data_IF_841844267219
#
_entry.id   IF_841844267219
#
_cell.length_a   1.000
_cell.length_b   1.000
_cell.length_c   1.000
_cell.angle_alpha   90.00
_cell.angle_beta   90.00
_cell.angle_gamma   90.00
#
_symmetry.space_group_name_H-M   'P 1'
#
loop_
_entity.id
_entity.type
_entity.pdbx_description
1 polymer ?
#
# COMPACT_ATOMS: atom_id res chain seq x y z
N UNK A 1 -46.42 -40.17 23.17
CA UNK A 1 -45.50 -39.42 23.54
C UNK A 1 -44.84 -38.80 22.24
N UNK A 2 -45.48 -37.64 21.86
CA UNK A 2 -44.68 -37.06 20.94
C UNK A 2 -44.38 -35.34 20.84
N UNK A 3 -44.80 -34.62 22.33
CA UNK A 3 -44.40 -33.32 22.42
C UNK A 3 -43.18 -32.97 22.88
N UNK A 4 -42.46 -33.54 23.01
CA UNK A 4 -41.20 -33.18 23.46
C UNK A 4 -40.10 -32.78 22.71
N UNK A 5 -40.19 -33.39 20.98
CA UNK A 5 -38.84 -33.41 19.83
C UNK A 5 -39.28 -31.75 18.94
N UNK A 6 -40.05 -31.34 19.40
CA UNK A 6 -40.36 -30.31 18.84
C UNK A 6 -40.11 -28.93 19.09
N UNK A 7 -40.08 -29.10 20.56
CA UNK A 7 -39.89 -27.37 21.52
C UNK A 7 -38.23 -27.62 21.21
N UNK A 8 -37.35 -28.71 20.90
CA UNK A 8 -35.86 -28.20 21.57
C UNK A 8 -35.65 -28.07 20.09
N UNK A 9 -36.04 -28.64 18.66
CA UNK A 9 -35.74 -28.17 17.26
C UNK A 9 -36.01 -26.39 17.07
N UNK A 10 -37.03 -26.14 18.02
CA UNK A 10 -37.48 -24.98 17.99
C UNK A 10 -36.37 -23.41 18.72
N UNK A 11 -35.91 -24.45 19.57
CA UNK A 11 -34.77 -23.50 20.62
C UNK A 11 -33.46 -23.41 20.17
N UNK A 12 -33.57 -24.35 19.35
CA UNK A 12 -32.07 -24.33 18.25
C UNK A 12 -31.80 -23.64 17.34
N UNK A 13 -32.87 -23.84 16.85
CA UNK A 13 -33.44 -22.71 15.12
C UNK A 13 -33.33 -21.19 15.67
N UNK A 14 -33.83 -21.21 16.77
CA UNK A 14 -33.85 -19.52 17.18
C UNK A 14 -32.15 -19.07 17.93
N UNK A 15 -32.10 -19.92 18.57
CA UNK A 15 -30.10 -19.34 19.03
C UNK A 15 -29.23 -19.42 17.42
N UNK A 16 -29.52 -19.87 16.35
CA UNK A 16 -28.70 -20.18 15.65
C UNK A 16 -29.41 -18.70 14.82
N UNK A 17 -30.75 -18.32 14.63
CA UNK A 17 -30.55 -17.00 13.79
C UNK A 17 -30.28 -15.70 14.70
N UNK A 18 -30.45 -15.79 15.89
CA UNK A 18 -29.73 -14.63 16.88
C UNK A 18 -28.41 -14.57 16.64
N UNK A 19 -27.40 -15.71 16.51
CA UNK A 19 -25.90 -15.70 16.44
C UNK A 19 -25.39 -14.81 15.35
N UNK A 20 -26.56 -15.14 13.89
CA UNK A 20 -25.97 -14.84 12.61
C UNK A 20 -27.03 -13.34 12.55
N UNK A 21 -27.20 -12.88 13.44
CA UNK A 21 -27.64 -11.48 13.23
C UNK A 21 -26.82 -10.59 14.09
N UNK A 22 -26.42 -11.66 15.01
CA UNK A 22 -25.25 -10.43 16.14
C UNK A 22 -24.08 -10.47 14.98
N UNK A 23 -23.60 -11.30 14.57
CA UNK A 23 -22.34 -11.43 13.16
C UNK A 23 -22.76 -10.38 12.00
N UNK A 24 -23.62 -10.66 11.50
CA UNK A 24 -24.18 -9.70 10.93
C UNK A 24 -24.06 -8.03 10.96
N UNK A 25 -24.80 -8.04 11.87
CA UNK A 25 -24.27 -6.51 13.03
C UNK A 25 -22.99 -6.12 13.31
N UNK A 26 -22.24 -6.87 13.82
CA UNK A 26 -21.09 -6.92 13.78
C UNK A 26 -19.88 -6.50 12.78
N UNK A 27 -19.95 -7.52 11.53
CA UNK A 27 -19.94 -6.94 10.27
C UNK A 27 -19.65 -5.56 9.76
N UNK A 28 -21.12 -5.23 10.01
CA UNK A 28 -22.01 -4.06 9.42
C UNK A 28 -21.14 -2.41 9.81
N UNK A 29 -20.87 -2.89 11.86
CA UNK A 29 -20.19 -1.91 12.79
C UNK A 29 -18.82 -1.45 12.14
N UNK A 30 -18.23 -2.59 12.07
CA UNK A 30 -16.65 -2.63 11.47
C UNK A 30 -16.58 -2.15 10.23
N UNK A 31 -17.16 -2.67 9.22
CA UNK A 31 -17.35 -1.71 8.16
C UNK A 31 -17.62 -0.22 7.79
N UNK A 32 -18.51 0.23 8.49
CA UNK A 32 -18.46 1.70 9.09
C UNK A 32 -17.56 1.81 9.65
N UNK A 33 -17.02 1.90 10.68
CA UNK A 33 -15.53 2.12 11.06
C UNK A 33 -14.27 2.41 10.26
N UNK A 34 -14.25 1.35 9.30
CA UNK A 34 -12.95 0.88 7.99
C UNK A 34 -13.63 2.32 7.49
N UNK A 35 -14.59 2.33 6.92
CA UNK A 35 -15.19 3.25 5.76
C UNK A 35 -14.59 4.83 6.64
N UNK A 36 -15.29 5.19 7.73
CA UNK A 36 -15.22 6.28 8.23
C UNK A 36 -13.35 6.64 8.28
N UNK A 37 -12.80 5.69 8.74
CA UNK A 37 -11.18 5.79 9.56
C UNK A 37 -10.79 6.33 8.06
N UNK A 38 -11.12 5.24 6.75
CA UNK A 38 -10.23 5.41 5.37
C UNK A 38 -10.59 6.95 5.10
N UNK A 39 -11.50 7.57 4.99
CA UNK A 39 -12.53 8.70 4.66
C UNK A 39 -11.44 9.63 5.08
N UNK A 40 -11.60 9.73 6.56
CA UNK A 40 -10.66 10.36 7.01
C UNK A 40 -9.44 10.90 6.95
N UNK A 41 -8.25 9.71 6.32
CA UNK A 41 -6.89 9.57 6.17
C UNK A 41 -7.19 10.75 4.67
N UNK A 42 -8.04 10.00 4.11
CA UNK A 42 -8.23 10.58 1.91
C UNK A 42 -8.46 12.19 2.42
N UNK A 43 -9.47 12.54 2.72
CA UNK A 43 -9.71 13.66 3.36
C UNK A 43 -8.59 14.49 3.94
N UNK A 44 -7.83 14.15 4.93
CA UNK A 44 -6.34 14.91 5.64
C UNK A 44 -5.38 14.76 4.27
N UNK A 45 -5.14 14.16 3.42
CA UNK A 45 -4.28 14.23 2.31
C UNK A 45 -4.77 15.85 1.07
N UNK A 46 -6.25 15.52 1.22
CA UNK A 46 -6.70 16.20 0.30
C UNK A 46 -6.62 17.86 0.92
N UNK A 47 -6.41 17.96 2.30
CA UNK A 47 -6.67 18.91 2.77
C UNK A 47 -4.82 19.67 2.69
N UNK A 48 -4.42 18.21 3.26
CA UNK A 48 -2.60 18.56 3.10
C UNK A 48 -2.23 19.38 1.67
N UNK A 49 -2.70 18.69 0.81
CA UNK A 49 -2.30 19.06 -0.82
C UNK A 49 -2.36 20.68 -1.18
N UNK A 50 -3.60 21.01 -0.57
CA UNK A 50 -4.20 22.62 -0.83
C UNK A 50 -3.26 23.61 0.42
N UNK A 51 -2.16 23.23 1.23
CA UNK A 51 -1.89 24.00 1.86
C UNK A 51 -0.48 24.78 1.03
N UNK A 52 -0.74 25.73 0.87
CA UNK A 52 0.45 26.46 -0.34
C UNK A 52 1.73 26.56 0.80
N UNK A 53 3.39 26.11 0.50
CA UNK A 53 4.59 26.06 0.76
C UNK A 53 4.67 27.31 1.46
N UNK A 54 4.55 28.84 1.42
CA UNK A 54 4.55 29.62 2.14
C UNK A 54 4.03 30.14 3.13
N UNK A 55 2.70 28.88 3.20
CA UNK A 55 1.80 29.66 4.79
C UNK A 55 1.96 28.29 5.46
N UNK A 56 2.74 27.19 5.22
CA UNK A 56 2.92 25.89 6.32
C UNK A 56 3.49 26.41 7.84
N UNK A 57 3.69 27.21 8.12
CA UNK A 57 4.18 28.10 9.16
C UNK A 57 3.51 29.08 9.53
N UNK A 58 2.51 29.39 8.83
CA UNK A 58 1.36 30.49 9.64
C UNK A 58 0.17 30.01 9.74
N UNK A 59 -0.53 30.45 10.62
CA UNK A 59 -2.12 30.20 10.99
C UNK A 59 -3.20 30.22 9.68
N UNK A 60 -3.82 29.53 9.46
CA UNK A 60 -4.25 28.34 10.46
C UNK A 60 -3.80 27.24 10.19
N UNK A 61 -3.00 27.37 8.94
CA UNK A 61 -2.10 26.00 8.73
C UNK A 61 -1.59 25.10 9.87
N UNK A 62 -0.46 26.20 10.41
CA UNK A 62 0.18 25.59 11.26
C UNK A 62 -0.15 25.04 12.40
N UNK A 63 -1.37 25.54 13.09
CA UNK A 63 -2.15 25.07 14.44
C UNK A 63 -2.59 23.37 13.67
N UNK A 64 -2.79 23.79 11.89
CA UNK A 64 -3.68 22.20 11.83
C UNK A 64 -3.06 21.07 11.08
N UNK A 65 -1.38 21.45 10.90
CA UNK A 65 -0.03 20.46 10.91
C UNK A 65 0.37 19.84 11.86
N UNK A 66 0.05 20.81 13.55
CA UNK A 66 0.74 20.52 14.45
C UNK A 66 -0.71 19.54 15.12
N UNK A 67 -2.10 19.61 14.97
CA UNK A 67 -3.41 19.04 15.12
C UNK A 67 -3.22 17.08 14.90
N UNK A 68 -2.51 17.23 13.38
CA UNK A 68 -2.32 16.14 12.64
C UNK A 68 -1.12 15.66 12.86
N UNK A 69 -0.36 15.89 13.65
CA UNK A 69 1.17 15.16 13.52
C UNK A 69 1.91 14.14 13.08
N UNK A 70 0.78 13.38 14.17
CA UNK A 70 1.01 11.82 14.22
C UNK A 70 0.32 10.91 13.33
N UNK A 71 -0.03 11.82 12.52
CA UNK A 71 -0.55 10.55 10.90
C UNK A 71 0.22 11.38 9.78
N UNK A 72 0.77 12.62 9.52
CA UNK A 72 1.72 12.99 8.76
C UNK A 72 2.80 13.13 8.41
N UNK A 73 3.64 13.32 7.67
CA UNK A 73 5.12 13.43 7.27
C UNK A 73 4.80 14.82 6.41
N UNK A 74 6.41 15.32 6.29
CA UNK A 74 7.24 16.35 5.45
C UNK A 74 8.33 15.51 4.62
N UNK A 75 7.93 16.16 3.22
CA UNK A 75 8.83 15.40 2.53
C UNK A 75 9.43 16.92 2.13
N UNK A 76 10.92 17.15 2.55
CA UNK A 76 11.96 17.71 1.95
C UNK A 76 11.92 17.86 0.18
N UNK A 77 12.29 17.23 -0.27
CA UNK A 77 12.34 17.20 -1.91
C UNK A 77 11.22 17.94 -2.31
N UNK A 78 9.30 17.52 -2.41
CA UNK A 78 8.71 18.18 -3.11
C UNK A 78 8.20 19.25 -1.81
N UNK A 79 8.88 19.55 -0.71
CA UNK A 79 8.43 20.80 0.60
C UNK A 79 6.61 20.60 0.73
N UNK A 80 6.11 19.72 0.78
CA UNK A 80 4.81 19.41 0.91
C UNK A 80 5.00 18.10 2.17
N UNK A 81 3.68 18.67 2.98
CA UNK A 81 3.28 17.36 3.56
C UNK A 81 1.83 16.25 2.98
N UNK A 82 2.45 15.14 3.27
CA UNK A 82 1.71 13.74 3.03
C UNK A 82 0.95 12.64 4.01
N UNK A 83 0.03 12.20 4.12
CA UNK A 83 -0.47 11.36 5.09
C UNK A 83 0.49 10.36 5.45
N UNK A 84 1.00 10.00 6.44
CA UNK A 84 2.08 8.44 6.36
C UNK A 84 1.38 7.52 5.58
N UNK A 85 2.47 6.44 5.19
CA UNK A 85 1.74 5.31 4.20
C UNK A 85 1.63 4.58 5.15
N UNK A 86 2.27 4.66 6.07
CA UNK A 86 2.35 3.65 7.60
C UNK A 86 0.58 3.41 7.92
N UNK A 87 -0.07 4.45 8.41
CA UNK A 87 -1.13 4.77 8.88
C UNK A 87 -2.01 3.70 7.76
N UNK A 88 -2.24 3.77 6.39
CA UNK A 88 -3.37 2.82 5.45
C UNK A 88 -2.49 1.33 5.56
N UNK A 89 -1.58 1.30 5.31
CA UNK A 89 -1.33 -0.16 5.95
C UNK A 89 -1.82 -0.48 7.41
N UNK A 90 -1.62 0.05 8.17
CA UNK A 90 -2.21 -0.63 9.50
C UNK A 90 -3.69 -0.36 9.48
N UNK A 91 -4.28 0.45 9.13
CA UNK A 91 -5.75 0.27 8.86
C UNK A 91 -6.10 -0.80 7.73
N UNK A 92 -5.52 -1.35 6.95
CA UNK A 92 -5.46 -2.38 5.94
C UNK A 92 -5.52 -3.47 7.10
N UNK A 93 -4.68 -3.60 7.41
CA UNK A 93 -3.47 -4.93 8.55
C UNK A 93 -5.05 -5.11 9.49
N UNK A 94 -5.36 -3.98 9.86
CA UNK A 94 -6.57 -4.16 10.84
C UNK A 94 -8.01 -4.30 10.27
N UNK A 95 -8.18 -4.06 9.69
CA UNK A 95 -9.60 -4.40 8.33
C UNK A 95 -9.15 -5.64 7.16
N UNK A 96 -8.47 -6.31 7.35
CA UNK A 96 -8.09 -7.26 6.22
C UNK A 96 -9.24 -8.20 6.00
N UNK A 97 -9.97 -8.51 6.23
CA UNK A 97 -11.29 -9.63 6.00
C UNK A 97 -12.40 -8.70 5.32
N UNK A 98 -12.35 -6.90 5.21
CA UNK A 98 -13.35 -6.48 4.58
C UNK A 98 -12.80 -6.34 3.28
N UNK A 99 -13.94 -5.99 2.03
CA UNK A 99 -13.87 -5.51 1.22
C UNK A 99 -13.19 -4.36 0.44
N UNK A 100 -13.08 -3.32 1.57
CA UNK A 100 -12.73 -2.26 1.51
C UNK A 100 -10.89 -2.29 1.91
N UNK A 101 -10.70 -3.23 2.37
CA UNK A 101 -9.11 -3.33 2.66
C UNK A 101 -7.96 -3.58 1.66
N UNK A 102 -8.66 -4.23 0.08
CA UNK A 102 -7.78 -3.60 -1.19
C UNK A 102 -7.52 -2.22 -1.57
N UNK A 103 -8.80 -1.46 -1.43
CA UNK A 103 -9.10 -0.04 -1.93
C UNK A 103 -8.13 0.41 -1.04
N UNK A 104 -7.84 0.47 0.76
CA UNK A 104 -6.86 1.02 0.93
C UNK A 104 -5.53 0.52 1.18
N UNK A 105 -5.07 -0.69 0.75
CA UNK A 105 -3.87 -1.00 0.38
C UNK A 105 -3.64 -0.63 -0.90
N UNK A 106 -3.92 -0.01 -1.75
CA UNK A 106 -3.72 0.28 -3.28
C UNK A 106 -3.37 1.72 -2.96
N UNK A 107 -4.68 2.26 -1.62
CA UNK A 107 -4.26 3.49 -1.51
C UNK A 107 -2.78 4.50 -0.40
N UNK A 108 -2.51 3.12 0.31
CA UNK A 108 -1.45 3.11 0.94
C UNK A 108 -0.36 3.00 -0.41
N UNK A 109 -0.53 1.94 -0.59
CA UNK A 109 0.90 1.92 -2.02
C UNK A 109 0.98 3.15 -3.03
N UNK A 110 -0.38 4.01 -3.10
CA UNK A 110 -0.22 5.29 -4.08
C UNK A 110 0.69 6.63 -3.22
N UNK A 111 0.50 6.30 -2.11
CA UNK A 111 0.69 7.50 -1.59
C UNK A 111 2.47 7.00 -0.55
N UNK A 112 3.24 7.24 -1.48
CA UNK A 112 4.57 7.56 -1.38
C UNK A 112 4.97 8.98 -1.47
N UNK A 113 6.43 8.58 -0.78
CA UNK A 113 7.08 10.25 -0.41
C UNK A 113 7.92 10.26 -1.63
N UNK A 114 7.33 11.75 -2.33
CA UNK A 114 8.51 11.99 -3.79
C UNK A 114 10.21 11.95 -3.20
N UNK A 115 11.06 11.71 -4.65
CA UNK A 115 12.23 12.19 -4.47
C UNK A 115 13.10 11.81 -3.36
N UNK A 116 12.85 10.57 -2.25
CA UNK A 116 13.51 10.03 -1.43
C UNK A 116 14.58 9.08 -2.03
N UNK A 117 14.93 8.97 -2.82
CA UNK A 117 16.30 8.41 -3.33
C UNK A 117 17.16 8.38 -4.23
N UNK A 118 16.66 9.79 -4.48
CA UNK A 118 17.88 10.72 -5.41
C UNK A 118 18.92 9.69 -6.41
N UNK A 119 18.22 9.07 -6.88
CA UNK A 119 18.55 8.27 -8.11
C UNK A 119 19.52 6.71 -7.82
N UNK A 120 19.27 6.85 -6.49
CA UNK A 120 20.13 5.50 -6.18
C UNK A 120 18.82 4.08 -6.31
N UNK A 121 19.46 2.93 -7.12
CA UNK A 121 18.22 2.24 -7.68
C UNK A 121 17.86 1.30 -6.73
N UNK A 122 19.02 0.60 -5.83
CA UNK A 122 18.31 0.20 -4.22
C UNK A 122 17.22 0.64 -3.76
N UNK A 123 17.50 1.77 -3.63
CA UNK A 123 16.63 2.43 -2.50
C UNK A 123 15.20 2.67 -3.56
N UNK A 124 14.77 2.91 -4.92
CA UNK A 124 13.72 2.92 -5.89
C UNK A 124 13.23 1.46 -5.90
N UNK A 125 13.97 0.25 -6.07
CA UNK A 125 13.93 -1.09 -5.85
C UNK A 125 12.78 -1.69 -4.96
N UNK A 126 13.38 -1.17 -3.49
CA UNK A 126 12.79 -0.67 -2.01
C UNK A 126 11.40 -0.04 -2.30
N UNK A 127 11.50 0.60 -2.57
CA UNK A 127 10.14 1.69 -2.36
C UNK A 127 9.49 1.05 -3.82
N UNK A 128 9.07 0.08 -4.91
CA UNK A 128 8.20 -0.47 -5.22
C UNK A 128 7.99 -1.73 -4.69
N UNK A 129 8.98 -2.29 -3.77
CA UNK A 129 8.99 -3.53 -3.13
C UNK A 129 7.71 -3.31 -2.18
N UNK A 130 8.31 -2.28 -1.19
CA UNK A 130 7.26 -1.91 -0.22
C UNK A 130 5.83 -1.10 -0.18
N UNK A 131 5.77 -1.03 -1.68
CA UNK A 131 4.66 -0.18 -2.07
C UNK A 131 3.41 -0.85 -2.85
N UNK A 132 3.85 -0.85 -4.55
CA UNK A 132 2.85 -1.62 -5.37
C UNK A 132 3.14 -3.33 -4.98
N UNK A 133 4.60 -3.87 -4.32
CA UNK A 133 5.03 -4.77 -4.29
C UNK A 133 4.24 -5.65 -3.08
N UNK A 134 4.14 -5.07 -2.42
CA UNK A 134 3.31 -5.22 -0.79
C UNK A 134 1.59 -5.71 -1.34
N UNK A 135 1.40 -4.45 -2.03
CA UNK A 135 -0.01 -4.52 -3.02
C UNK A 135 -0.22 -5.64 -3.57
N UNK A 136 0.49 -5.96 -4.30
CA UNK A 136 0.59 -7.51 -5.23
C UNK A 136 1.01 -8.59 -4.58
N UNK A 137 1.72 -8.67 -3.06
CA UNK A 137 1.80 -9.81 -2.12
C UNK A 137 0.27 -10.32 -1.87
N UNK A 138 -0.45 -8.97 -1.28
CA UNK A 138 -1.81 -9.27 -0.44
C UNK A 138 -2.78 -9.40 -1.14
N UNK A 139 -2.39 -8.62 -2.73
CA UNK A 139 -4.08 -8.38 -3.61
C UNK A 139 -3.89 -8.98 -5.43
N UNK A 140 -3.26 -10.19 -5.11
CA UNK A 140 -2.21 -10.43 -6.70
C UNK A 140 -3.70 -10.62 -7.47
N UNK A 141 -4.72 -10.73 -7.53
CA UNK A 141 -6.06 -10.72 -7.91
C UNK A 141 -7.03 -9.62 -7.63
N UNK A 142 -6.66 -8.60 -6.73
CA UNK A 142 -7.33 -7.55 -6.08
C UNK A 142 -7.50 -6.43 -7.81
N UNK A 143 -8.43 -5.82 -7.22
CA UNK A 143 -8.74 -4.57 -8.25
C UNK A 143 -8.00 -3.78 -9.20
N UNK A 144 -7.20 -4.04 -8.33
CA UNK A 144 -5.85 -2.85 -8.52
C UNK A 144 -4.90 -3.40 -9.22
N UNK A 145 -4.96 -4.49 -9.05
CA UNK A 145 -3.16 -5.35 -8.94
C UNK A 145 -2.89 -5.08 -10.79
N UNK A 146 -3.68 -5.19 -11.74
CA UNK A 146 -3.49 -4.18 -12.88
C UNK A 146 -2.86 -3.45 -12.86
N UNK A 147 -3.22 -1.99 -12.27
CA UNK A 147 -2.21 -0.48 -12.14
C UNK A 147 -1.16 -1.28 -11.41
N UNK A 148 -1.12 -1.57 -10.32
CA UNK A 148 0.55 -1.85 -9.53
C UNK A 148 1.33 -2.57 -10.73
N UNK A 149 0.77 -3.61 -11.69
CA UNK A 149 1.77 -4.08 -12.36
C UNK A 149 2.63 -2.80 -13.61
N UNK A 150 1.20 -2.37 -14.22
CA UNK A 150 1.73 -1.18 -14.39
C UNK A 150 2.38 0.31 -13.81
N UNK A 151 2.49 0.13 -12.79
CA UNK A 151 2.70 1.61 -12.07
C UNK A 151 4.58 0.48 -12.08
N UNK A 152 4.33 -0.20 -11.52
CA UNK A 152 5.80 -1.06 -11.61
C UNK A 152 6.57 -1.12 -12.86
N UNK A 153 5.73 -1.04 -14.18
CA UNK A 153 6.66 -1.47 -15.43
C UNK A 153 7.16 -0.14 -15.50
N UNK A 154 6.41 0.80 -15.06
CA UNK A 154 6.71 2.44 -15.23
C UNK A 154 7.92 2.86 -14.30
N UNK A 155 8.33 2.44 -13.46
CA UNK A 155 9.24 2.93 -12.52
C UNK A 155 10.45 1.72 -12.49
N UNK A 156 10.60 0.34 -12.94
CA UNK A 156 11.37 -0.36 -13.60
C UNK A 156 11.90 0.37 -15.24
N UNK A 157 11.21 0.53 -15.48
CA UNK A 157 11.74 1.42 -17.35
C UNK A 157 12.70 2.74 -16.96
N UNK A 158 12.53 3.46 -16.06
CA UNK A 158 13.18 4.16 -15.87
C UNK A 158 14.78 4.07 -15.32
N UNK A 159 14.27 3.17 -14.22
CA UNK A 159 15.77 2.47 -13.22
C UNK A 159 16.59 1.35 -14.93
N UNK A 160 16.01 0.27 -15.80
CA UNK A 160 16.30 -0.42 -16.53
C UNK A 160 17.35 0.72 -17.68
N UNK A 161 16.92 1.94 -17.82
CA UNK A 161 17.30 2.90 -18.97
C UNK A 161 18.65 2.89 -18.14
N UNK A 162 18.47 3.63 -17.08
CA UNK A 162 19.83 3.88 -15.92
C UNK A 162 21.32 3.22 -15.49
N UNK A 163 20.46 1.90 -15.49
CA UNK A 163 21.06 1.14 -14.34
C UNK A 163 23.02 1.30 -14.47
N UNK A 164 23.12 0.45 -15.83
CA UNK A 164 24.47 1.12 -16.44
C UNK A 164 25.08 2.21 -16.27
N UNK A 165 24.52 3.64 -16.19
CA UNK A 165 25.17 4.85 -16.02
C UNK A 165 25.12 4.96 -14.56
N UNK A 166 24.49 4.67 -13.41
CA UNK A 166 23.99 4.97 -12.03
C UNK A 166 25.33 3.84 -11.57
N UNK A 167 25.69 2.79 -12.02
CA UNK A 167 26.72 1.62 -11.18
C UNK A 167 28.23 2.37 -11.61
N UNK A 168 28.10 2.92 -12.81
CA UNK A 168 29.50 4.26 -13.25
C UNK A 168 30.20 4.75 -12.11
N UNK A 169 28.98 5.56 -11.76
CA UNK A 169 28.93 7.28 -11.18
C UNK A 169 28.39 7.07 -9.65
N UNK A 170 28.47 5.96 -9.07
CA UNK A 170 28.14 5.27 -7.60
C UNK A 170 29.29 4.08 -7.15
N UNK A 171 29.54 4.45 -6.31
CA UNK A 171 30.22 3.41 -5.31
C UNK A 171 29.26 2.21 -4.77
N UNK A 172 29.33 0.96 -5.56
CA UNK A 172 28.27 0.13 -4.68
C UNK A 172 28.37 -0.75 -3.71
N UNK A 173 30.15 -0.60 -3.22
CA UNK A 173 30.64 -1.71 -2.66
C UNK A 173 30.07 -1.65 -1.61
N UNK A 174 28.93 -2.68 -1.02
CA UNK A 174 28.63 -3.36 0.05
C UNK A 174 26.62 -3.41 0.15
N UNK A 175 26.21 -2.92 -1.20
CA UNK A 175 25.04 -3.31 -1.13
C UNK A 175 24.52 -4.49 -1.92
N UNK A 176 25.29 -5.09 -2.57
CA UNK A 176 24.79 -6.01 -3.41
C UNK A 176 24.32 -7.42 -2.66
N UNK A 177 24.27 -7.50 -1.51
CA UNK A 177 23.27 -8.55 -0.74
C UNK A 177 21.66 -8.06 -0.55
N UNK A 178 21.34 -6.46 -0.23
CA UNK A 178 20.41 -5.85 -0.51
C UNK A 178 19.59 -5.57 -1.65
N UNK A 179 20.25 -5.29 -2.93
CA UNK A 179 19.99 -5.51 -4.30
C UNK A 179 19.71 -6.77 -4.59
N UNK A 180 20.55 -7.71 -3.94
CA UNK A 180 19.89 -9.04 -4.56
C UNK A 180 19.04 -9.81 -4.44
N UNK A 181 18.64 -9.52 -2.65
CA UNK A 181 17.25 -9.39 -2.11
C UNK A 181 16.74 -9.04 -3.02
N UNK A 182 16.51 -7.79 -3.20
CA UNK A 182 15.22 -7.10 -3.62
C UNK A 182 14.77 -7.64 -4.44
N UNK A 183 15.81 -7.63 -5.99
CA UNK A 183 15.06 -8.05 -6.81
C UNK A 183 14.59 -9.23 -7.10
N UNK A 184 15.29 -10.04 -5.95
CA UNK A 184 14.49 -11.94 -5.77
C UNK A 184 13.23 -11.64 -5.33
N UNK A 185 12.59 -10.82 -4.30
CA UNK A 185 11.37 -10.56 -3.91
C UNK A 185 10.60 -9.91 -5.08
N UNK A 186 11.05 -9.10 -5.67
CA UNK A 186 10.21 -8.58 -6.79
C UNK A 186 9.80 -9.22 -8.02
N UNK A 187 10.98 -10.44 -8.34
CA UNK A 187 11.10 -11.62 -9.09
C UNK A 187 9.60 -12.45 -8.73
N UNK A 188 9.46 -12.78 -7.84
CA UNK A 188 8.70 -13.52 -6.64
C UNK A 188 7.37 -12.75 -6.65
N UNK A 189 7.30 -12.07 -6.83
CA UNK A 189 6.18 -11.82 -6.23
C UNK A 189 5.25 -11.36 -7.42
N UNK A 190 6.11 -10.57 -9.08
CA UNK A 190 5.97 -10.65 -10.45
C UNK A 190 5.42 -12.04 -11.10
N UNK A 191 5.94 -12.81 -10.10
CA UNK A 191 6.07 -14.52 -11.28
C UNK A 191 4.69 -15.05 -10.85
N UNK A 192 3.95 -14.82 -9.72
CA UNK A 192 2.80 -14.89 -8.72
C UNK A 192 1.86 -13.83 -9.68
N UNK A 193 1.86 -12.99 -10.60
CA UNK A 193 1.43 -12.27 -10.64
C UNK A 193 0.74 -12.77 -12.12
N UNK A 194 -0.26 -12.73 -12.51
CA UNK A 194 -1.18 -13.56 -13.79
C UNK A 194 -1.39 -12.00 -14.51
N UNK A 195 -0.33 -11.05 -15.02
CA UNK A 195 -0.82 -10.30 -15.81
C UNK A 195 -0.44 -10.07 -17.27
N UNK A 196 -0.73 -9.40 -18.19
CA UNK A 196 -0.04 -9.56 -19.59
C UNK A 196 1.43 -8.79 -19.32
N UNK A 197 1.20 -7.66 -18.49
CA UNK A 197 2.61 -6.37 -18.33
C UNK A 197 3.71 -7.37 -17.75
N UNK A 198 3.06 -8.76 -16.90
CA UNK A 198 4.85 -9.21 -16.09
C UNK A 198 5.87 -9.31 -16.58
N UNK A 199 5.33 -9.78 -17.79
CA UNK A 199 6.34 -10.33 -18.65
C UNK A 199 7.67 -8.78 -18.89
N UNK A 200 7.33 -7.95 -18.84
CA UNK A 200 7.78 -6.88 -19.50
C UNK A 200 8.00 -6.18 -18.11
N UNK A 201 7.64 -6.49 -17.15
CA UNK A 201 8.30 -5.88 -15.35
C UNK A 201 9.54 -6.87 -15.51
N UNK A 202 9.30 -8.22 -15.44
CA UNK A 202 10.13 -9.31 -15.43
C UNK A 202 11.78 -9.21 -16.41
N UNK A 203 11.68 -8.84 -17.42
CA UNK A 203 12.52 -7.98 -18.42
C UNK A 203 13.42 -7.04 -17.98
N UNK A 204 12.71 -5.94 -17.45
CA UNK A 204 12.83 -4.85 -16.85
C UNK A 204 14.34 -5.37 -15.49
N UNK A 205 13.38 -5.69 -14.85
CA UNK A 205 14.64 -6.56 -13.58
C UNK A 205 15.80 -6.84 -14.25
N UNK A 206 15.69 -8.01 -15.28
CA UNK A 206 16.20 -8.77 -15.23
C UNK A 206 17.60 -7.49 -16.19
N UNK A 207 16.90 -6.86 -16.71
CA UNK A 207 18.10 -5.41 -17.49
C UNK A 207 18.97 -4.59 -16.17
N UNK A 208 18.18 -4.33 -14.86
CA UNK A 208 18.73 -3.91 -14.19
C UNK A 208 19.79 -4.55 -13.38
N UNK A 209 19.39 -6.26 -13.24
CA UNK A 209 20.35 -6.82 -12.43
C UNK A 209 21.48 -6.87 -13.77
N UNK A 210 21.63 -7.39 -14.86
CA UNK A 210 22.57 -7.19 -15.23
C UNK A 210 23.50 -5.67 -15.50
N UNK A 211 22.95 -4.59 -15.58
CA UNK A 211 23.04 -2.93 -15.74
C UNK A 211 24.03 -2.56 -14.33
N UNK A 212 23.56 -3.34 -13.41
CA UNK A 212 23.95 -2.75 -11.98
C UNK A 212 24.75 -3.77 -11.55
N UNK A 213 25.10 -4.78 -11.90
CA UNK A 213 26.42 -6.17 -11.12
C UNK A 213 27.32 -5.87 -12.16
#
# INVERSE_FOLDING_TARGET
MTSGISKKLLAHGLLIAASIMLLANLSAAQTSAANKEYKRLVNLQAVLRKIPMDKQDKEPHRSFLKRNAKDIVYSDPSGEWYVRSDRFWKLQKKYKTLAIADQIAWTAAENQLPGECEGYIPCHLSVIRMTYGEYLTLYPKGKYSRKAVQQTVVLLGYMADDAASVKKNYDVGGDDAEFTKIIKDLRDILSKTKHPETAKALSQLKQIEEGYK
#
